data_IF_594378794113
#
_entry.id   IF_594378794113
#
_cell.length_a   1.000
_cell.length_b   1.000
_cell.length_c   1.000
_cell.angle_alpha   90.00
_cell.angle_beta   90.00
_cell.angle_gamma   90.00
#
_symmetry.space_group_name_H-M   'P 1'
#
loop_
_entity.id
_entity.type
_entity.pdbx_description
1 polymer ?
#
# COMPACT_ATOMS: atom_id res chain seq x y z
N UNK A 1 10.86 0.68 13.15
CA UNK A 1 10.34 1.08 11.40
C UNK A 1 10.60 2.38 11.49
N UNK A 2 10.33 3.11 9.81
CA UNK A 2 10.45 4.62 9.89
C UNK A 2 9.05 4.87 8.95
N UNK A 3 8.56 5.84 9.03
CA UNK A 3 7.40 6.18 8.32
C UNK A 3 7.95 7.33 7.18
N UNK A 4 7.97 7.29 5.89
CA UNK A 4 8.40 7.92 4.61
C UNK A 4 7.29 8.89 4.40
N UNK A 5 6.21 8.39 4.48
CA UNK A 5 4.75 8.84 4.40
C UNK A 5 3.47 8.21 4.49
N UNK A 6 2.20 9.18 4.91
CA UNK A 6 1.44 8.72 4.69
C UNK A 6 0.27 9.66 3.68
N UNK A 7 -0.59 8.93 3.40
CA UNK A 7 -1.82 9.95 2.11
C UNK A 7 -2.81 9.30 2.94
N UNK A 8 -3.89 9.86 2.98
CA UNK A 8 -5.10 10.01 2.99
C UNK A 8 -6.56 10.68 2.29
N UNK A 9 -7.62 10.21 2.06
CA UNK A 9 -8.74 10.49 1.71
C UNK A 9 -9.77 9.59 2.25
N UNK A 10 -10.75 10.03 2.48
CA UNK A 10 -12.18 9.59 2.37
C UNK A 10 -11.88 7.94 2.59
N UNK A 11 -11.81 7.23 1.41
CA UNK A 11 -11.69 5.92 1.16
C UNK A 11 -10.36 5.43 0.77
N UNK A 12 -9.05 6.09 0.74
CA UNK A 12 -7.82 5.43 0.69
C UNK A 12 -6.94 5.67 1.59
N UNK A 13 -6.39 4.66 2.57
CA UNK A 13 -4.95 5.43 2.95
C UNK A 13 -4.40 4.31 2.84
N UNK A 14 -2.50 5.21 2.36
CA UNK A 14 -1.31 4.83 1.78
C UNK A 14 -0.30 4.89 2.84
N UNK A 15 0.67 4.50 2.78
CA UNK A 15 1.29 4.22 4.49
C UNK A 15 2.89 3.91 3.58
N UNK A 16 4.09 4.57 3.28
CA UNK A 16 5.27 4.60 2.74
C UNK A 16 6.08 4.13 3.85
N UNK A 17 6.80 3.27 4.51
CA UNK A 17 7.72 3.09 5.38
C UNK A 17 9.13 2.30 5.55
N UNK A 18 9.90 2.28 5.74
CA UNK A 18 11.22 1.68 5.94
C UNK A 18 10.98 0.72 6.75
N UNK A 19 10.84 -0.30 6.48
CA UNK A 19 10.88 -1.43 7.89
C UNK A 19 11.95 -3.00 7.51
N UNK A 20 12.46 -3.53 8.34
CA UNK A 20 13.53 -4.46 8.37
C UNK A 20 14.05 -4.40 6.97
N UNK A 21 14.55 -3.26 6.81
CA UNK A 21 15.53 -2.86 5.84
C UNK A 21 14.84 -2.67 4.58
N UNK A 22 14.03 -2.46 4.10
CA UNK A 22 12.97 -2.40 2.90
C UNK A 22 11.98 -1.53 3.01
N UNK A 23 11.95 -0.80 1.62
CA UNK A 23 10.49 0.26 1.81
C UNK A 23 9.42 -0.63 1.24
N UNK A 24 8.12 -0.58 1.92
CA UNK A 24 6.94 -1.12 1.93
C UNK A 24 6.31 0.01 1.79
N UNK A 25 5.01 -0.67 0.71
CA UNK A 25 3.78 0.23 0.56
C UNK A 25 2.80 -0.51 0.72
N UNK A 26 2.08 0.19 1.99
CA UNK A 26 0.63 -0.34 2.14
C UNK A 26 -0.16 0.39 1.91
N UNK A 27 -1.16 -0.24 0.93
CA UNK A 27 -2.83 0.42 0.68
C UNK A 27 -3.92 0.01 1.35
N UNK A 28 -4.55 0.70 2.02
CA UNK A 28 -6.23 0.24 2.36
C UNK A 28 -7.20 1.01 1.90
N UNK A 29 -8.03 0.30 1.05
CA UNK A 29 -9.22 0.63 0.56
C UNK A 29 -10.46 0.46 1.84
N UNK A 30 -10.91 1.40 2.41
CA UNK A 30 -11.69 1.97 3.61
C UNK A 30 -13.56 1.33 3.00
N UNK A 31 -13.73 1.46 1.94
CA UNK A 31 -15.15 0.95 0.93
C UNK A 31 -15.10 -0.42 0.51
N UNK A 32 -14.08 -0.54 0.20
CA UNK A 32 -14.05 -2.30 -0.09
C UNK A 32 -13.46 -3.70 0.56
N UNK A 33 -12.75 -2.82 1.94
CA UNK A 33 -12.10 -3.58 3.03
C UNK A 33 -11.36 -4.49 2.29
N UNK A 34 -10.47 -3.52 1.58
CA UNK A 34 -9.02 -4.34 1.11
C UNK A 34 -7.98 -3.84 1.53
N UNK A 35 -6.58 -4.83 1.25
CA UNK A 35 -5.58 -4.18 2.08
C UNK A 35 -4.34 -4.37 1.28
N UNK A 36 -3.25 -4.35 1.50
CA UNK A 36 -2.21 -4.49 0.84
C UNK A 36 -1.02 -3.90 1.39
N UNK A 37 -0.24 -5.22 1.04
CA UNK A 37 1.21 -4.97 1.59
C UNK A 37 2.68 -5.02 0.46
N UNK A 38 3.46 -4.35 -0.39
CA UNK A 38 3.93 -4.58 -1.04
C UNK A 38 5.28 -4.11 -1.13
N UNK A 39 6.55 -4.83 -1.55
CA UNK A 39 8.08 -4.46 -1.11
C UNK A 39 7.96 -3.50 -2.93
N UNK A 40 8.32 -2.41 -2.33
CA UNK A 40 8.94 -1.12 -3.56
C UNK A 40 10.61 -0.91 -3.51
N UNK A 41 11.01 -0.49 -4.65
CA UNK A 41 12.13 0.02 -4.52
C UNK A 41 12.14 1.78 -3.77
N UNK A 42 13.10 2.03 -3.32
CA UNK A 42 13.77 3.50 -3.51
C UNK A 42 13.23 4.91 -3.95
N UNK A 43 13.53 4.37 -5.48
CA UNK A 43 13.38 5.36 -6.49
C UNK A 43 11.43 5.33 -6.78
N UNK A 44 11.13 3.96 -6.38
CA UNK A 44 9.31 4.34 -6.71
C UNK A 44 8.43 5.07 -6.04
N UNK A 45 9.15 5.71 -4.81
CA UNK A 45 8.69 6.54 -3.53
C UNK A 45 7.79 7.86 -4.21
N UNK A 46 8.70 8.05 -5.44
CA UNK A 46 7.95 9.21 -6.02
C UNK A 46 7.11 9.13 -7.29
N UNK A 47 6.84 8.35 -7.40
CA UNK A 47 5.61 7.39 -8.28
C UNK A 47 4.42 7.12 -7.67
N UNK A 48 4.37 6.87 -6.33
CA UNK A 48 3.61 6.76 -5.51
C UNK A 48 2.68 8.34 -5.35
N UNK A 49 3.93 9.73 -5.02
CA UNK A 49 2.97 10.71 -5.46
C UNK A 49 2.17 11.30 -6.27
N UNK A 50 3.01 11.05 -7.66
CA UNK A 50 2.59 11.09 -8.65
C UNK A 50 1.11 10.46 -9.04
N UNK A 51 1.06 9.07 -8.69
CA UNK A 51 -0.32 8.77 -9.01
C UNK A 51 -1.48 9.26 -7.77
N UNK A 52 -0.71 9.75 -6.82
CA UNK A 52 -1.79 10.08 -5.63
C UNK A 52 -2.26 11.29 -6.17
N UNK A 53 -1.24 11.94 -6.94
CA UNK A 53 -1.88 13.76 -7.33
C UNK A 53 -2.82 13.37 -8.65
N UNK A 54 -2.42 12.36 -9.45
CA UNK A 54 -3.03 11.83 -10.35
C UNK A 54 -5.15 11.78 -9.72
N UNK A 55 -4.75 10.67 -8.83
CA UNK A 55 -6.36 10.26 -7.66
C UNK A 55 -7.06 11.28 -7.57
N UNK A 56 -6.27 12.32 -6.92
CA UNK A 56 -7.34 13.52 -6.31
C UNK A 56 -7.59 14.46 -7.33
N UNK A 57 -6.91 14.27 -8.92
CA UNK A 57 -7.60 15.47 -10.18
C UNK A 57 -8.29 14.47 -10.97
N UNK A 58 -8.58 13.20 -10.84
CA UNK A 58 -9.06 12.20 -11.76
C UNK A 58 -10.24 11.61 -11.46
N UNK A 59 -11.58 11.82 -10.95
CA UNK A 59 -12.35 11.01 -10.38
C UNK A 59 -12.72 9.17 -11.07
N UNK A 60 -12.03 9.11 -12.57
CA UNK A 60 -12.35 8.16 -13.28
C UNK A 60 -10.69 7.27 -12.68
N UNK A 61 -9.88 8.23 -12.29
CA UNK A 61 -8.56 6.77 -12.02
C UNK A 61 -8.92 5.98 -11.00
N UNK A 62 -8.16 4.97 -11.55
CA UNK A 62 -8.63 3.40 -10.39
C UNK A 62 -6.98 3.26 -9.66
N UNK A 63 -6.40 4.26 -8.64
CA UNK A 63 -5.30 4.31 -7.79
C UNK A 63 -5.28 2.93 -7.21
N UNK A 64 -6.08 2.05 -6.80
CA UNK A 64 -5.51 0.71 -6.45
C UNK A 64 -4.98 -0.10 -7.34
N UNK A 65 -5.36 -0.18 -8.63
CA UNK A 65 -4.79 -0.73 -10.03
C UNK A 65 -3.67 -0.51 -9.96
N UNK A 66 -3.22 0.88 -10.23
CA UNK A 66 -2.16 1.67 -10.47
C UNK A 66 -0.75 0.87 -9.12
N UNK A 67 -1.51 1.66 -8.12
CA UNK A 67 -0.58 0.94 -6.99
C UNK A 67 0.18 -0.34 -6.79
N UNK A 68 -0.54 -1.26 -6.75
CA UNK A 68 -1.11 -2.73 -7.11
C UNK A 68 0.02 -3.28 -8.18
N UNK A 69 0.54 -2.17 -9.19
CA UNK A 69 1.26 -2.83 -10.07
C UNK A 69 2.67 -2.21 -9.89
N UNK A 70 3.12 -1.43 -8.85
CA UNK A 70 4.80 -0.83 -8.46
C UNK A 70 5.03 -2.35 -7.70
N UNK A 71 4.67 -3.04 -6.51
CA UNK A 71 5.83 -3.66 -5.82
C UNK A 71 5.34 -5.57 -6.85
N UNK A 72 6.65 -5.82 -6.69
CA UNK A 72 6.89 -7.25 -7.94
C UNK A 72 6.38 -8.44 -6.64
N UNK A 73 7.01 -8.32 -5.21
CA UNK A 73 6.39 -8.89 -4.11
C UNK A 73 5.20 -7.84 -3.28
N UNK A 74 4.15 -9.07 -2.52
CA UNK A 74 3.17 -8.19 -2.30
C UNK A 74 2.12 -9.68 -1.82
N UNK A 75 1.13 -8.78 -0.50
CA UNK A 75 0.16 -9.61 -0.39
C UNK A 75 -1.02 -8.67 -0.31
N UNK A 76 -2.29 -9.54 -0.68
CA UNK A 76 -3.37 -8.69 -0.94
C UNK A 76 -4.40 -9.61 -0.25
N UNK A 77 -5.04 -8.24 0.79
CA UNK A 77 -6.60 -8.86 1.90
C UNK A 77 -7.56 -8.60 1.24
N UNK A 78 -8.72 -9.35 0.99
CA UNK A 78 -9.75 -8.66 0.67
C UNK A 78 -10.91 -9.72 1.31
N UNK A 79 -11.51 -9.07 1.99
CA UNK A 79 -12.40 -9.77 2.71
C UNK A 79 -11.89 -10.94 3.48
N UNK A 80 -12.50 -12.62 3.45
CA UNK A 80 -11.92 -13.96 3.70
C UNK A 80 -10.95 -13.99 2.52
N UNK A 81 -10.53 -13.63 1.56
CA UNK A 81 -9.69 -14.17 0.41
C UNK A 81 -8.56 -13.68 0.55
N UNK A 82 -7.22 -14.31 0.33
CA UNK A 82 -5.80 -13.97 0.65
C UNK A 82 -5.42 -13.93 -0.50
N UNK A 83 -4.30 -12.90 -1.46
CA UNK A 83 -3.17 -13.77 -2.38
C UNK A 83 -2.12 -13.15 -1.84
N UNK A 84 -1.24 -14.16 -1.58
CA UNK A 84 0.16 -14.21 -0.85
C UNK A 84 1.30 -14.23 -2.42
N UNK A 85 1.56 -13.05 -2.97
CA UNK A 85 2.50 -13.46 -3.98
C UNK A 85 4.11 -13.15 -3.43
N UNK A 86 4.97 -13.75 -2.61
CA UNK A 86 6.22 -13.44 -1.78
C UNK A 86 5.93 -13.07 -0.79
N UNK A 87 4.96 -12.45 -0.69
CA UNK A 87 4.55 -11.89 0.99
C UNK A 87 3.62 -12.56 1.34
N UNK A 88 3.38 -12.56 3.04
CA UNK A 88 2.90 -13.27 3.63
C UNK A 88 1.74 -11.91 4.42
N UNK A 89 0.82 -13.15 4.49
CA UNK A 89 -1.13 -11.88 5.62
C UNK A 89 -0.37 -11.77 6.75
N UNK A 90 0.81 -12.51 7.13
CA UNK A 90 1.50 -12.68 9.11
C UNK A 90 2.12 -11.19 8.74
N UNK A 91 3.20 -10.98 7.75
CA UNK A 91 3.41 -10.02 7.16
C UNK A 91 3.16 -8.65 7.21
N UNK A 92 1.99 -8.81 6.52
CA UNK A 92 0.51 -6.77 6.38
C UNK A 92 0.49 -7.15 7.75
N UNK A 93 -0.24 -8.37 8.97
CA UNK A 93 -0.70 -7.89 10.42
C UNK A 93 0.17 -7.50 11.56
N UNK A 94 1.61 -7.60 11.09
CA UNK A 94 2.67 -7.50 11.72
C UNK A 94 3.24 -5.54 11.45
N UNK A 95 3.30 -5.14 10.15
CA UNK A 95 3.38 -4.23 9.66
C UNK A 95 2.15 -3.11 9.81
N UNK A 96 1.02 -3.50 10.08
CA UNK A 96 -0.18 -2.75 10.68
C UNK A 96 0.21 -2.15 11.76
N UNK A 97 0.76 -3.02 13.28
CA UNK A 97 0.31 -3.00 14.33
C UNK A 97 2.05 -2.32 14.55
N UNK A 98 3.14 -2.08 13.55
CA UNK A 98 4.26 -1.45 13.96
C UNK A 98 3.92 0.17 13.48
N UNK A 99 3.00 -0.24 12.49
CA UNK A 99 2.47 1.23 11.97
C UNK A 99 1.56 2.46 12.26
N UNK A 100 0.05 1.10 13.31
CA UNK A 100 -0.35 1.94 14.08
C UNK A 100 -1.76 2.09 13.54
N UNK A 101 -2.36 0.48 12.30
CA UNK A 101 -3.37 0.66 11.79
C UNK A 101 -4.04 -0.72 11.85
#
# INVERSE_FOLDING_TARGET
MKVLKKLNDDRFKIVVALWEGKTFLYLKDEREGSESLGVIEGGEVKRVDELWEKHLKDPEFCLPCELLLIPKLKVLKWKSSVAEIGLTLERLERFKEEVGE
#
